data_IF_452362145025
#
_entry.id   IF_452362145025
#
_cell.length_a   1.000
_cell.length_b   1.000
_cell.length_c   1.000
_cell.angle_alpha   90.00
_cell.angle_beta   90.00
_cell.angle_gamma   90.00
#
_symmetry.space_group_name_H-M   'P 1'
#
loop_
_entity.id
_entity.type
_entity.pdbx_description
1 polymer ?
#
# COMPACT_ATOMS: atom_id res chain seq x y z
N UNK A 1 -6.31 -11.42 4.68
CA UNK A 1 -6.10 -10.36 5.48
C UNK A 1 -7.42 -9.39 5.44
N UNK A 2 -7.73 -9.47 6.40
CA UNK A 2 -9.25 -8.99 6.36
C UNK A 2 -9.26 -7.11 6.34
N UNK A 3 -9.95 -6.84 5.65
CA UNK A 3 -10.12 -5.07 5.64
C UNK A 3 -10.73 -4.86 6.75
N UNK A 4 -10.02 -3.25 6.98
CA UNK A 4 -10.71 -2.57 7.75
C UNK A 4 -9.61 -1.58 8.02
N UNK A 5 -10.34 -0.39 7.32
CA UNK A 5 -9.99 1.27 7.89
C UNK A 5 -10.58 2.04 7.03
N UNK A 6 -11.91 2.45 7.82
CA UNK A 6 -12.21 3.99 7.38
C UNK A 6 -13.82 4.32 7.79
N UNK A 7 -13.77 4.18 8.83
CA UNK A 7 -14.78 4.85 9.61
C UNK A 7 -14.63 6.48 9.87
N UNK A 8 -15.36 7.27 9.23
CA UNK A 8 -15.94 8.33 9.29
C UNK A 8 -15.17 9.19 8.18
N UNK A 9 -15.85 9.96 7.35
CA UNK A 9 -16.20 10.90 7.19
C UNK A 9 -17.60 11.75 6.14
N UNK A 10 -18.27 12.48 6.32
CA UNK A 10 -19.49 12.53 5.67
C UNK A 10 -19.67 13.45 4.46
N UNK A 11 -20.63 13.24 3.62
CA UNK A 11 -20.95 14.43 2.88
C UNK A 11 -20.50 14.55 1.38
N UNK A 12 -21.02 14.30 0.56
CA UNK A 12 -22.42 14.56 -0.29
C UNK A 12 -22.37 13.17 -1.69
N UNK A 13 -24.19 12.95 -1.60
CA UNK A 13 -24.09 11.59 -2.09
C UNK A 13 -24.23 11.23 -3.74
N UNK A 14 -23.48 10.46 -4.20
CA UNK A 14 -23.57 9.45 -5.06
C UNK A 14 -24.26 7.96 -4.68
N UNK A 15 -25.04 7.46 -4.74
CA UNK A 15 -25.65 6.06 -4.01
C UNK A 15 -25.13 5.12 -5.35
N UNK A 16 -23.75 4.30 -5.18
CA UNK A 16 -23.14 3.32 -6.20
C UNK A 16 -23.79 1.78 -5.53
N UNK A 17 -23.24 0.58 -6.45
CA UNK A 17 -24.16 -0.43 -6.08
C UNK A 17 -23.81 -1.05 -5.05
N UNK A 18 -24.94 -1.72 -4.08
CA UNK A 18 -24.53 -2.46 -3.29
C UNK A 18 -23.32 -3.62 -3.17
N UNK A 19 -22.83 -4.11 -2.25
CA UNK A 19 -21.43 -4.66 -1.83
C UNK A 19 -21.85 -6.05 -1.34
N UNK A 20 -22.30 -6.94 -1.84
CA UNK A 20 -22.71 -7.87 -0.97
C UNK A 20 -21.14 -9.26 -1.09
N UNK A 21 -20.87 -9.31 0.57
CA UNK A 21 -19.76 -10.02 0.71
C UNK A 21 -20.86 -11.47 1.55
N UNK A 22 -19.89 -12.39 0.91
CA UNK A 22 -20.65 -13.74 1.77
C UNK A 22 -19.33 -14.26 2.13
N UNK A 23 -19.62 -14.31 3.52
CA UNK A 23 -18.09 -15.23 4.57
C UNK A 23 -18.91 -16.25 5.17
N UNK A 24 -18.62 -17.20 5.50
CA UNK A 24 -19.95 -18.36 6.17
C UNK A 24 -18.99 -18.88 7.16
N UNK A 25 -19.13 -18.18 8.75
CA UNK A 25 -19.17 -19.14 9.84
C UNK A 25 -19.83 -18.10 10.37
N UNK A 26 -20.91 -18.39 10.77
CA UNK A 26 -22.38 -18.34 11.67
C UNK A 26 -22.91 -16.50 11.08
N UNK A 27 -23.95 -16.93 10.80
CA UNK A 27 -24.86 -16.09 9.80
C UNK A 27 -25.20 -14.78 10.34
N UNK A 28 -24.01 -14.01 10.33
CA UNK A 28 -24.55 -12.44 10.59
C UNK A 28 -23.53 -11.95 9.41
N UNK A 29 -24.96 -11.35 8.29
CA UNK A 29 -24.76 -10.60 7.06
C UNK A 29 -24.41 -9.15 7.75
N UNK A 30 -22.88 -8.62 7.71
CA UNK A 30 -22.49 -7.25 7.66
C UNK A 30 -22.85 -6.77 6.75
N UNK A 31 -23.52 -5.54 6.09
CA UNK A 31 -23.64 -5.12 5.20
C UNK A 31 -22.90 -3.34 5.64
N UNK A 32 -21.65 -3.16 4.86
CA UNK A 32 -21.17 -2.20 5.07
C UNK A 32 -21.24 -0.89 3.88
N UNK A 33 -21.50 0.15 4.19
CA UNK A 33 -22.28 0.66 3.07
C UNK A 33 -20.81 2.34 3.23
N UNK A 34 -19.97 1.97 2.33
CA UNK A 34 -18.68 3.05 1.81
C UNK A 34 -19.37 4.14 1.44
N UNK A 35 -19.00 5.18 1.37
CA UNK A 35 -18.78 6.77 0.46
C UNK A 35 -17.88 6.82 -0.34
N UNK A 36 -18.04 7.03 -1.53
CA UNK A 36 -16.61 7.55 -2.44
C UNK A 36 -17.17 9.41 -2.95
N UNK A 37 -16.03 10.47 -2.31
CA UNK A 37 -16.07 11.30 -2.71
C UNK A 37 -14.89 11.55 -3.94
N UNK A 38 -15.46 11.67 -5.31
CA UNK A 38 -14.41 11.81 -6.26
C UNK A 38 -14.65 13.65 -7.17
N UNK A 39 -13.67 13.73 -7.76
CA UNK A 39 -13.70 15.00 -8.46
C UNK A 39 -13.76 14.63 -9.55
N UNK A 40 -14.32 13.80 -9.96
CA UNK A 40 -14.21 13.38 -11.36
C UNK A 40 -15.73 13.64 -11.87
N UNK A 41 -16.06 14.20 -13.30
CA UNK A 41 -16.62 14.40 -14.01
C UNK A 41 -18.05 13.70 -14.18
N UNK A 42 -19.33 14.02 -14.19
CA UNK A 42 -20.73 13.02 -13.96
C UNK A 42 -20.45 12.02 -14.99
N UNK A 43 -19.54 11.60 -16.04
CA UNK A 43 -19.55 11.05 -16.80
C UNK A 43 -19.18 9.60 -17.21
N UNK A 44 -18.82 9.73 -15.78
CA UNK A 44 -18.77 8.05 -15.76
C UNK A 44 -19.04 7.45 -14.52
N UNK A 45 -19.51 6.34 -14.55
CA UNK A 45 -20.76 5.46 -14.40
C UNK A 45 -20.12 5.06 -12.40
N UNK A 46 -21.12 4.62 -11.94
CA UNK A 46 -20.81 3.79 -11.00
C UNK A 46 -19.80 2.43 -10.42
N UNK A 47 -20.00 1.52 -11.77
CA UNK A 47 -19.14 0.72 -12.04
C UNK A 47 -17.86 1.49 -12.64
N UNK A 48 -17.40 1.90 -13.15
CA UNK A 48 -15.90 2.35 -13.42
C UNK A 48 -15.39 2.88 -12.33
N UNK A 49 -16.35 3.86 -11.96
CA UNK A 49 -15.46 4.21 -9.76
C UNK A 49 -15.46 3.53 -9.48
N UNK A 50 -16.03 2.31 -8.96
CA UNK A 50 -16.09 1.33 -8.05
C UNK A 50 -14.77 0.63 -8.85
N UNK A 51 -14.28 0.37 -10.26
CA UNK A 51 -13.16 -0.26 -10.23
C UNK A 51 -12.20 0.88 -10.24
N UNK A 52 -11.85 2.13 -10.41
CA UNK A 52 -10.88 2.98 -9.63
C UNK A 52 -10.58 2.91 -8.56
N UNK A 53 -11.50 2.25 -7.31
CA UNK A 53 -11.33 2.29 -6.24
C UNK A 53 -11.09 1.45 -5.78
N UNK A 54 -11.02 0.00 -6.61
CA UNK A 54 -10.50 -1.09 -6.72
C UNK A 54 -9.28 -1.35 -6.76
N UNK A 55 -8.24 -0.63 -8.01
CA UNK A 55 -7.40 -0.33 -8.36
C UNK A 55 -6.08 0.09 -7.29
N UNK A 56 -7.40 1.38 -6.78
CA UNK A 56 -6.34 2.31 -5.85
C UNK A 56 -5.84 1.10 -5.21
N UNK A 57 -6.52 0.25 -4.08
CA UNK A 57 -5.92 -0.93 -3.48
C UNK A 57 -4.75 -1.76 -3.84
N UNK A 58 -4.41 -1.47 -5.02
CA UNK A 58 -3.02 -2.59 -5.89
C UNK A 58 -1.81 -1.38 -5.09
N UNK A 59 -1.64 -0.18 -4.76
CA UNK A 59 -1.05 0.10 -3.95
C UNK A 59 -0.62 -0.56 -2.74
N UNK A 60 -1.69 -0.62 -2.02
CA UNK A 60 -1.65 -1.43 -0.31
C UNK A 60 -0.80 -2.84 -0.89
N UNK A 61 -1.21 -3.39 -0.96
CA UNK A 61 -1.18 -5.02 -1.55
C UNK A 61 0.14 -5.32 -2.57
N UNK A 62 0.82 -4.55 -3.05
CA UNK A 62 1.62 -4.22 -3.65
C UNK A 62 3.05 -3.82 -3.03
N UNK A 63 3.05 -2.33 -3.05
CA UNK A 63 3.82 -1.43 -2.40
C UNK A 63 4.22 -1.92 -1.03
N UNK A 64 2.96 -1.28 -0.04
CA UNK A 64 2.89 -1.10 0.80
C UNK A 64 3.56 -2.70 1.35
N UNK A 65 2.66 -3.68 1.30
CA UNK A 65 2.93 -4.89 2.12
C UNK A 65 4.59 -5.62 1.34
N UNK A 66 4.91 -5.51 0.20
CA UNK A 66 6.60 -5.35 -0.10
C UNK A 66 7.63 -4.37 1.17
N UNK A 67 6.90 -3.52 1.27
CA UNK A 67 7.73 -2.59 2.50
C UNK A 67 7.48 -3.38 4.03
N UNK A 68 6.11 -3.57 3.93
CA UNK A 68 5.85 -4.12 5.37
C UNK A 68 6.91 -5.55 5.99
N UNK A 69 6.73 -6.17 4.45
CA UNK A 69 7.55 -8.06 4.71
C UNK A 69 8.86 -7.74 4.19
N UNK A 70 9.32 -7.35 3.40
CA UNK A 70 10.58 -7.42 2.78
C UNK A 70 11.57 -6.27 3.52
N UNK A 71 10.90 -4.91 3.53
CA UNK A 71 11.84 -3.98 4.10
C UNK A 71 11.63 -3.90 5.67
N UNK A 72 10.69 -4.83 6.34
CA UNK A 72 10.62 -5.12 7.60
C UNK A 72 10.04 -3.34 8.38
N UNK A 73 9.31 -2.58 7.55
CA UNK A 73 9.22 -1.10 7.88
C UNK A 73 8.03 -0.80 8.93
N UNK A 74 7.19 -1.89 9.65
CA UNK A 74 7.11 -2.12 10.71
C UNK A 74 7.34 -2.23 12.08
N UNK A 75 8.88 -2.82 11.42
CA UNK A 75 9.20 -3.10 13.14
C UNK A 75 10.25 -1.92 12.81
N UNK A 76 10.43 -1.11 12.18
CA UNK A 76 11.58 -0.14 12.35
C UNK A 76 11.37 0.68 13.57
N UNK A 77 12.06 0.84 14.53
CA UNK A 77 11.82 1.72 15.94
C UNK A 77 12.76 3.26 15.37
N UNK A 78 13.14 3.51 14.42
CA UNK A 78 13.35 5.20 13.99
C UNK A 78 11.81 5.99 13.46
N UNK A 79 12.21 6.75 14.33
CA UNK A 79 11.18 7.59 14.76
C UNK A 79 11.32 9.57 15.43
N UNK A 80 12.61 9.59 14.71
CA UNK A 80 13.02 10.59 15.59
C UNK A 80 13.06 11.71 14.57
N UNK A 81 12.36 12.72 14.86
CA UNK A 81 12.32 14.03 13.33
C UNK A 81 11.63 13.50 12.14
N UNK A 82 12.21 13.73 10.68
CA UNK A 82 12.12 13.29 9.48
C UNK A 82 12.25 11.69 8.87
N UNK A 83 12.88 11.71 9.88
CA UNK A 83 13.68 10.04 9.80
C UNK A 83 12.40 9.17 8.77
N UNK A 84 11.58 8.72 9.55
CA UNK A 84 10.64 7.65 9.47
C UNK A 84 10.17 7.96 7.72
N UNK A 85 10.20 9.14 7.13
CA UNK A 85 9.89 9.87 5.85
C UNK A 85 10.79 9.83 5.31
N UNK A 86 11.66 10.05 5.35
CA UNK A 86 12.99 9.68 4.80
C UNK A 86 13.08 7.99 4.36
N UNK A 87 13.33 7.62 5.23
CA UNK A 87 13.43 5.81 5.40
C UNK A 87 12.44 5.59 4.18
N UNK A 88 10.81 5.83 4.79
CA UNK A 88 10.04 5.23 3.73
C UNK A 88 10.35 5.44 2.18
N UNK A 89 10.76 6.68 2.22
CA UNK A 89 11.38 7.19 0.81
C UNK A 89 12.16 6.48 -0.11
N UNK A 90 13.42 6.17 0.81
CA UNK A 90 14.14 5.43 0.23
C UNK A 90 13.70 4.08 0.12
N UNK A 91 12.90 3.67 0.97
CA UNK A 91 12.55 2.05 0.78
C UNK A 91 11.61 1.87 -0.99
N UNK A 92 10.86 2.92 -0.79
CA UNK A 92 10.29 2.97 -2.06
C UNK A 92 11.08 3.10 -3.38
N UNK A 93 11.82 4.25 -3.68
CA UNK A 93 12.87 3.91 -4.08
C UNK A 93 13.83 3.21 -4.67
N UNK A 94 14.40 1.95 -3.54
CA UNK A 94 14.86 1.12 -3.98
C UNK A 94 14.38 -0.07 -4.77
N UNK A 95 12.68 -0.14 -4.07
CA UNK A 95 11.91 -0.86 -4.61
C UNK A 95 11.67 -0.83 -5.97
N UNK A 96 11.31 0.66 -5.99
CA UNK A 96 11.31 0.98 -7.41
C UNK A 96 12.77 1.03 -8.70
N UNK A 97 13.61 0.90 -8.05
CA UNK A 97 15.04 0.38 -8.78
C UNK A 97 15.78 -1.20 -8.93
N UNK A 98 14.92 -1.83 -7.58
CA UNK A 98 15.00 -3.15 -7.89
C UNK A 98 13.94 -4.30 -9.34
N UNK A 99 12.50 -3.28 -8.98
CA UNK A 99 11.75 -3.76 -9.95
C UNK A 99 11.97 -3.46 -11.43
N UNK A 100 13.03 -2.22 -11.59
CA UNK A 100 13.04 -1.85 -13.07
C UNK A 100 13.99 -3.23 -13.46
N UNK A 101 14.83 -3.67 -12.92
CA UNK A 101 16.08 -4.78 -12.90
C UNK A 101 16.16 -6.12 -12.76
N UNK A 102 14.78 -6.51 -11.67
CA UNK A 102 14.81 -7.85 -11.23
C UNK A 102 13.79 -8.08 -10.28
N UNK A 103 12.53 -8.98 -10.31
CA UNK A 103 11.51 -9.34 -10.12
C UNK A 103 11.67 -9.83 -8.64
N UNK A 104 12.95 -10.43 -8.05
CA UNK A 104 13.37 -10.95 -6.94
C UNK A 104 13.85 -10.28 -5.70
N UNK A 105 13.00 -9.14 -4.90
CA UNK A 105 13.02 -8.60 -4.07
C UNK A 105 13.82 -8.91 -2.93
N UNK A 106 13.45 -9.67 -2.34
CA UNK A 106 13.93 -10.46 -0.74
C UNK A 106 15.50 -10.70 -1.41
N UNK A 107 15.78 -11.44 -2.29
CA UNK A 107 16.91 -12.26 -2.83
C UNK A 107 17.95 -10.55 -2.76
N UNK A 108 17.59 -9.67 -3.85
CA UNK A 108 18.26 -8.72 -3.90
C UNK A 108 18.70 -7.62 -2.50
N UNK A 109 17.81 -7.76 -2.02
CA UNK A 109 17.51 -7.35 -0.84
C UNK A 109 19.01 -7.69 0.05
N UNK A 110 18.92 -9.37 0.29
CA UNK A 110 19.94 -10.00 0.79
C UNK A 110 21.13 -9.37 0.37
N UNK A 111 21.26 -10.17 -0.78
CA UNK A 111 22.57 -10.02 -1.39
C UNK A 111 23.21 -8.95 -1.32
N UNK A 112 22.55 -7.60 -1.38
CA UNK A 112 23.12 -6.33 -0.92
C UNK A 112 23.63 -5.99 0.54
N UNK A 113 22.83 -6.30 1.10
CA UNK A 113 23.30 -6.76 2.95
C UNK A 113 24.67 -7.15 2.65
N UNK A 114 24.84 -8.00 2.13
CA UNK A 114 26.40 -8.97 2.35
C UNK A 114 27.10 -8.03 1.18
N UNK A 115 27.30 -6.92 0.86
CA UNK A 115 27.75 -6.47 0.39
C UNK A 115 28.03 -4.62 0.80
N UNK A 116 27.14 -4.54 1.80
CA UNK A 116 26.65 -3.40 2.48
C UNK A 116 27.93 -2.60 3.17
N UNK A 117 29.16 -3.40 3.34
CA UNK A 117 30.39 -2.93 3.98
C UNK A 117 31.01 -1.81 2.70
N UNK A 118 30.83 -2.53 1.14
CA UNK A 118 31.73 -1.82 0.16
C UNK A 118 31.25 -0.39 0.15
N UNK A 119 29.85 -0.42 0.39
CA UNK A 119 29.14 0.64 0.11
C UNK A 119 29.68 2.29 0.37
N UNK A 120 29.96 1.64 2.20
CA UNK A 120 30.91 2.68 3.12
C UNK A 120 32.59 2.85 2.54
N UNK A 121 33.06 2.00 1.76
CA UNK A 121 34.35 2.04 1.28
C UNK A 121 34.17 3.35 0.56
N UNK A 122 33.31 3.74 -0.20
CA UNK A 122 32.58 4.90 -1.33
C UNK A 122 32.92 5.87 -0.68
N UNK A 123 32.72 6.60 0.27
CA UNK A 123 32.59 7.16 1.26
C UNK A 123 34.02 7.63 2.86
N UNK A 124 34.46 6.36 2.50
CA UNK A 124 35.87 6.24 3.19
C UNK A 124 37.17 6.55 2.61
N UNK A 125 37.15 8.10 2.24
CA UNK A 125 38.61 8.68 1.75
C UNK A 125 39.59 8.22 2.92
#
# INVERSE_FOLDING_TARGET
MPFGYLNGISSKYAKLPEKEKRRTRLMAVETENVLMITSLEKKFSPEELLKFNRSHWSCENNLNWIKDKAFEEDKSTISTGKTPLIMSLLRTTTLSIITLFSNKITETRENFNNYIHRLFKLFST
#
